data_IF_273735291583
#
_entry.id   IF_273735291583
#
_cell.length_a   1.000
_cell.length_b   1.000
_cell.length_c   1.000
_cell.angle_alpha   90.00
_cell.angle_beta   90.00
_cell.angle_gamma   90.00
#
_symmetry.space_group_name_H-M   'P 1'
#
loop_
_entity.id
_entity.type
_entity.pdbx_description
1 polymer ?
#
# COMPACT_ATOMS: atom_id res chain seq x y z
N UNK A 1 57.08 73.57 6.54
CA UNK A 1 57.20 74.99 6.40
C UNK A 1 55.58 75.16 6.26
N UNK A 2 55.36 76.36 6.84
CA UNK A 2 54.56 77.28 7.57
C UNK A 2 53.01 77.80 7.63
N UNK A 3 52.45 77.31 8.22
CA UNK A 3 52.13 78.81 9.34
C UNK A 3 51.13 79.73 8.20
N UNK A 4 50.14 79.60 8.78
CA UNK A 4 49.84 81.32 9.58
C UNK A 4 47.91 81.08 9.44
N UNK A 5 47.22 81.05 10.56
CA UNK A 5 46.72 82.17 11.49
C UNK A 5 45.61 82.65 10.98
N UNK A 6 44.81 83.07 11.93
CA UNK A 6 43.99 83.96 11.88
C UNK A 6 42.25 84.16 12.06
N UNK A 7 41.92 84.45 13.12
CA UNK A 7 40.80 84.86 13.65
C UNK A 7 39.35 85.14 12.96
N UNK A 8 38.75 84.97 14.08
CA UNK A 8 37.91 85.82 14.86
C UNK A 8 36.89 86.45 14.18
N UNK A 9 35.38 86.07 13.93
CA UNK A 9 34.59 86.67 13.88
C UNK A 9 33.49 86.61 14.60
N UNK A 10 33.52 86.89 15.66
CA UNK A 10 31.92 87.10 16.55
C UNK A 10 30.43 87.60 16.09
N UNK A 11 29.26 86.39 15.48
CA UNK A 11 28.55 87.24 15.41
C UNK A 11 26.71 86.76 15.95
N UNK A 12 26.85 87.42 16.72
CA UNK A 12 25.42 87.40 18.08
C UNK A 12 24.55 86.31 17.24
N UNK A 13 24.26 85.46 17.68
CA UNK A 13 22.80 84.37 17.52
C UNK A 13 21.75 84.80 18.90
N UNK A 14 20.44 85.50 17.84
CA UNK A 14 19.53 85.76 18.80
C UNK A 14 19.02 84.65 19.79
N UNK A 15 19.25 84.96 21.10
CA UNK A 15 18.62 84.22 21.78
C UNK A 15 16.57 83.96 21.74
N UNK A 16 16.55 82.73 21.16
CA UNK A 16 15.06 82.02 21.53
C UNK A 16 14.01 82.20 22.69
N UNK A 17 13.51 82.57 22.53
CA UNK A 17 13.02 82.62 24.45
C UNK A 17 12.36 81.00 24.17
N UNK A 18 12.77 80.20 24.76
CA UNK A 18 12.13 78.86 24.81
C UNK A 18 10.20 79.16 25.41
N UNK A 19 9.45 79.34 24.66
CA UNK A 19 7.79 79.55 25.21
C UNK A 19 7.72 78.11 25.97
N UNK A 20 7.33 78.28 27.66
CA UNK A 20 6.56 77.97 28.54
C UNK A 20 5.53 76.43 27.76
N UNK A 21 6.13 75.23 27.37
CA UNK A 21 4.72 73.98 27.31
C UNK A 21 3.53 74.93 28.16
N UNK A 22 1.92 74.00 27.31
CA UNK A 22 1.17 74.79 27.91
C UNK A 22 1.25 73.73 29.09
N UNK A 23 0.52 74.03 30.43
CA UNK A 23 0.16 73.56 31.17
C UNK A 23 -0.92 72.48 31.31
N UNK A 24 -0.52 71.01 30.77
CA UNK A 24 -1.80 70.20 30.46
C UNK A 24 -2.72 69.66 31.44
N UNK A 25 -4.21 70.09 31.08
CA UNK A 25 -4.84 69.91 31.79
C UNK A 25 -5.51 68.69 31.92
N UNK A 26 -5.91 68.48 33.69
CA UNK A 26 -6.88 66.89 34.06
C UNK A 26 -7.32 66.14 33.19
N UNK A 27 -8.10 66.71 31.82
CA UNK A 27 -8.65 66.00 30.34
C UNK A 27 -7.46 65.48 29.81
N UNK A 28 -6.10 66.16 29.53
CA UNK A 28 -5.22 65.38 28.58
C UNK A 28 -4.47 64.54 29.65
N UNK A 29 -4.72 64.46 31.01
CA UNK A 29 -3.90 63.10 31.51
C UNK A 29 -4.94 62.48 31.32
N UNK A 30 -6.08 62.54 31.63
CA UNK A 30 -7.13 61.31 31.34
C UNK A 30 -6.92 60.55 29.94
N UNK A 31 -7.22 61.42 29.07
CA UNK A 31 -7.00 60.60 27.47
C UNK A 31 -5.54 60.41 27.56
N UNK A 32 -4.36 60.39 28.25
CA UNK A 32 -3.42 59.67 27.81
C UNK A 32 -3.29 58.08 28.31
N UNK A 33 -4.00 58.49 29.67
CA UNK A 33 -4.53 56.81 30.13
C UNK A 33 -5.44 56.07 29.76
N UNK A 34 -6.15 56.67 29.49
CA UNK A 34 -7.31 56.13 28.23
C UNK A 34 -6.66 55.13 27.21
N UNK A 35 -6.22 55.89 26.37
CA UNK A 35 -5.29 55.36 24.96
C UNK A 35 -4.42 54.44 24.97
N UNK A 36 -3.23 54.89 26.21
CA UNK A 36 -2.98 53.46 26.93
C UNK A 36 -3.15 52.14 27.30
N UNK A 37 -4.55 52.31 27.84
CA UNK A 37 -5.40 51.07 28.11
C UNK A 37 -5.56 50.55 27.35
N UNK A 38 -6.05 51.35 25.74
CA UNK A 38 -6.81 50.08 24.58
C UNK A 38 -5.47 48.69 24.29
N UNK A 39 -4.86 49.04 24.29
CA UNK A 39 -3.96 47.82 23.97
C UNK A 39 -3.96 46.67 24.65
N UNK A 40 -3.89 47.13 26.44
CA UNK A 40 -4.26 46.21 27.23
C UNK A 40 -5.63 45.76 27.27
N UNK A 41 -6.41 46.31 26.76
CA UNK A 41 -7.80 46.09 26.12
C UNK A 41 -8.66 44.88 25.01
N UNK A 42 -7.49 45.14 24.10
CA UNK A 42 -7.37 44.33 22.59
C UNK A 42 -6.75 43.28 23.23
N UNK A 43 -5.42 43.19 23.61
CA UNK A 43 -4.87 41.79 24.56
C UNK A 43 -5.75 40.92 25.07
N UNK A 44 -6.56 41.67 26.23
CA UNK A 44 -7.32 40.95 26.96
C UNK A 44 -8.47 40.35 26.62
N UNK A 45 -8.87 41.38 25.37
CA UNK A 45 -10.18 40.68 24.66
C UNK A 45 -9.69 39.35 23.68
N UNK A 46 -8.54 39.49 23.13
CA UNK A 46 -7.97 38.06 22.15
C UNK A 46 -7.46 36.98 23.00
N UNK A 47 -7.44 37.15 24.21
CA UNK A 47 -6.97 36.25 25.43
C UNK A 47 -8.55 35.63 25.24
N UNK A 48 -9.10 36.42 25.74
CA UNK A 48 -10.31 35.76 26.28
C UNK A 48 -11.00 35.23 25.25
N UNK A 49 -11.00 35.61 23.48
CA UNK A 49 -11.62 34.84 22.88
C UNK A 49 -10.72 33.70 22.30
N UNK A 50 -9.37 33.81 22.16
CA UNK A 50 -8.57 32.50 22.28
C UNK A 50 -9.30 31.30 23.57
N UNK A 51 -9.43 31.72 25.05
CA UNK A 51 -9.94 30.46 25.75
C UNK A 51 -10.95 30.17 25.77
N UNK A 52 -12.05 31.38 25.21
CA UNK A 52 -13.71 31.10 25.43
C UNK A 52 -14.23 31.14 24.43
N UNK A 53 -13.98 31.24 23.29
CA UNK A 53 -14.41 31.46 21.65
C UNK A 53 -14.02 30.07 21.01
N UNK A 54 -14.54 28.64 21.34
CA UNK A 54 -14.22 27.50 20.46
C UNK A 54 -15.03 27.87 19.06
N UNK A 55 -14.13 27.71 18.39
CA UNK A 55 -14.66 28.02 16.88
C UNK A 55 -15.18 26.95 16.58
N UNK A 56 -16.91 26.62 16.58
CA UNK A 56 -17.63 26.03 15.74
C UNK A 56 -17.06 25.81 14.29
N UNK A 57 -16.99 24.20 13.92
CA UNK A 57 -16.86 24.31 12.53
C UNK A 57 -18.11 24.54 11.82
N UNK A 58 -18.00 25.67 10.92
CA UNK A 58 -19.12 25.92 9.87
C UNK A 58 -18.79 25.19 8.60
N UNK A 59 -19.39 24.34 8.77
CA UNK A 59 -19.78 23.46 7.39
C UNK A 59 -19.77 21.76 8.33
N UNK A 60 -20.56 20.93 7.38
CA UNK A 60 -20.98 19.64 7.66
C UNK A 60 -19.38 19.40 7.47
N UNK A 61 -19.65 17.96 8.31
CA UNK A 61 -18.89 17.24 8.66
C UNK A 61 -17.80 16.54 6.84
N UNK A 62 -16.96 17.02 6.52
CA UNK A 62 -16.33 16.55 5.15
C UNK A 62 -16.24 15.09 5.28
N UNK A 63 -16.64 14.41 5.04
CA UNK A 63 -16.42 12.77 5.43
C UNK A 63 -15.39 12.44 4.18
N UNK A 64 -13.86 11.68 5.16
CA UNK A 64 -12.79 11.85 4.10
C UNK A 64 -12.96 10.90 3.03
N UNK A 65 -12.60 10.91 1.87
CA UNK A 65 -12.88 9.86 0.60
C UNK A 65 -13.10 8.69 0.90
N UNK A 66 -13.19 7.74 0.92
CA UNK A 66 -12.99 6.30 1.22
C UNK A 66 -11.70 6.07 0.64
N UNK A 67 -11.27 6.49 -0.72
CA UNK A 67 -9.85 6.37 -0.97
C UNK A 67 -9.14 7.55 -1.24
N UNK A 68 -7.98 7.67 -0.35
CA UNK A 68 -7.25 9.05 0.28
C UNK A 68 -5.96 8.79 -0.83
N UNK A 69 -5.36 9.84 -0.64
CA UNK A 69 -4.10 9.86 -2.20
C UNK A 69 -2.85 9.27 -1.10
N UNK A 70 -2.90 9.19 -0.26
CA UNK A 70 -1.67 8.35 0.34
C UNK A 70 -1.82 7.10 0.71
N UNK A 71 -3.39 6.43 0.68
CA UNK A 71 -3.57 4.93 0.39
C UNK A 71 -2.31 4.18 -0.14
N UNK A 72 -2.22 3.08 -0.23
CA UNK A 72 -1.58 1.95 -0.50
C UNK A 72 -2.26 0.67 -1.10
N UNK A 73 -2.44 -0.09 -1.97
CA UNK A 73 -3.39 -1.23 -1.93
C UNK A 73 -2.24 -2.63 -2.25
N UNK A 74 -2.14 -3.89 -1.60
CA UNK A 74 -1.38 -4.56 -1.72
C UNK A 74 -1.56 -5.45 -1.48
N UNK A 75 -3.02 -5.81 -1.73
CA UNK A 75 -3.42 -7.06 -1.78
C UNK A 75 -5.54 -6.49 -2.71
N UNK A 76 -5.40 -7.76 -3.65
CA UNK A 76 -6.48 -7.80 -5.03
C UNK A 76 -7.32 -8.95 -5.25
N UNK A 77 -8.43 -8.65 -5.24
CA UNK A 77 -9.17 -9.75 -5.36
C UNK A 77 -10.54 -9.61 -5.96
N UNK A 78 -11.10 -10.82 -6.55
CA UNK A 78 -12.61 -10.28 -7.22
C UNK A 78 -13.48 -10.92 -6.45
N UNK A 79 -14.60 -9.81 -6.25
CA UNK A 79 -15.24 -9.55 -5.63
C UNK A 79 -16.39 -10.43 -5.52
N UNK A 80 -17.07 -11.07 -4.40
CA UNK A 80 -18.18 -12.15 -5.22
C UNK A 80 -19.20 -11.37 -5.64
N UNK A 81 -19.72 -10.36 -5.22
CA UNK A 81 -20.55 -9.87 -6.05
C UNK A 81 -20.12 -9.13 -7.52
N UNK A 82 -19.12 -9.61 -7.96
CA UNK A 82 -18.30 -8.45 -9.21
C UNK A 82 -17.70 -7.25 -8.79
N UNK A 83 -17.06 -7.10 -9.58
CA UNK A 83 -16.11 -5.70 -9.56
C UNK A 83 -14.87 -6.85 -8.68
N UNK A 84 -13.73 -5.76 -7.79
CA UNK A 84 -12.71 -6.05 -6.95
C UNK A 84 -12.74 -5.62 -5.22
N UNK A 85 -12.25 -6.17 -4.39
CA UNK A 85 -11.76 -5.96 -3.20
C UNK A 85 -10.28 -5.28 -3.45
N UNK A 86 -10.00 -4.60 -2.70
CA UNK A 86 -8.58 -4.49 -2.72
C UNK A 86 -8.33 -4.25 -0.92
N UNK A 87 -7.24 -4.69 -0.32
CA UNK A 87 -6.47 -4.76 0.85
C UNK A 87 -5.69 -3.37 0.58
N UNK A 88 -5.19 -2.97 2.16
CA UNK A 88 -4.08 -2.51 2.10
C UNK A 88 -3.53 -1.15 3.47
N UNK A 89 -3.53 0.33 3.30
CA UNK A 89 -2.83 0.77 4.46
C UNK A 89 -3.72 1.02 5.50
N UNK A 90 -3.48 1.04 6.56
CA UNK A 90 -4.11 1.19 8.09
C UNK A 90 -5.55 0.51 7.95
N UNK A 91 -5.19 -0.96 7.66
CA UNK A 91 -6.51 -2.00 7.63
C UNK A 91 -7.48 -1.92 6.99
N UNK A 92 -7.46 -0.98 5.80
CA UNK A 92 -8.49 -0.59 4.95
C UNK A 92 -8.86 -1.93 4.00
N UNK A 93 -10.18 -2.30 3.70
CA UNK A 93 -10.17 -2.83 2.51
C UNK A 93 -11.75 -2.13 2.00
N UNK A 94 -11.54 -1.99 0.54
CA UNK A 94 -12.91 -1.65 -0.31
C UNK A 94 -12.97 -2.22 -1.20
N UNK A 95 -14.33 -2.59 -1.29
CA UNK A 95 -15.04 -2.66 -2.45
C UNK A 95 -15.70 -1.79 -3.37
N UNK A 96 -14.76 -2.01 -4.69
CA UNK A 96 -15.41 -1.80 -6.14
C UNK A 96 -16.23 -2.37 -6.81
N UNK A 97 -17.05 -1.86 -6.78
CA UNK A 97 -18.48 -2.69 -7.36
C UNK A 97 -18.22 -2.56 -9.19
N UNK A 98 -18.71 -3.85 -10.04
CA UNK A 98 -18.66 -3.96 -11.45
C UNK A 98 -19.12 -2.42 -12.06
N UNK A 99 -20.41 -1.25 -11.15
CA UNK A 99 -21.51 -0.71 -11.34
C UNK A 99 -20.21 0.34 -11.15
N UNK A 100 -18.67 0.80 -10.60
CA UNK A 100 -17.91 1.83 -10.20
C UNK A 100 -18.57 2.38 -8.90
N UNK A 101 -19.22 1.81 -7.74
CA UNK A 101 -19.47 2.28 -6.26
C UNK A 101 -17.93 1.36 -6.02
N UNK A 102 -17.83 2.63 -5.01
CA UNK A 102 -16.44 2.34 -3.99
C UNK A 102 -17.15 2.29 -2.38
N UNK A 103 -16.73 1.46 -2.12
CA UNK A 103 -17.14 1.45 -0.21
C UNK A 103 -16.07 0.84 0.18
N UNK A 104 -16.08 1.29 1.24
CA UNK A 104 -15.15 0.81 2.55
C UNK A 104 -15.61 0.27 3.74
N UNK A 105 -15.06 -1.63 4.05
CA UNK A 105 -15.74 -2.21 4.49
C UNK A 105 -14.88 -2.00 6.02
N UNK A 106 -15.72 -2.12 7.22
CA UNK A 106 -15.38 -1.86 8.40
C UNK A 106 -14.48 -3.27 9.05
N UNK A 107 -12.85 -3.17 9.43
CA UNK A 107 -12.13 -3.70 9.87
C UNK A 107 -11.59 -3.93 11.21
N UNK A 108 -11.20 -4.38 11.82
CA UNK A 108 -10.88 -4.58 13.40
C UNK A 108 -9.38 -4.50 13.30
N UNK A 109 -8.51 -3.89 12.80
CA UNK A 109 -7.28 -3.31 12.39
C UNK A 109 -6.90 -2.44 12.27
N UNK A 110 -6.31 -1.63 12.33
CA UNK A 110 -4.93 -0.57 11.78
C UNK A 110 -3.90 -0.88 11.22
N UNK A 111 -3.28 -1.74 11.48
CA UNK A 111 -2.38 -2.74 10.72
C UNK A 111 -2.13 -2.93 8.92
N UNK A 112 -1.76 -2.37 8.10
CA UNK A 112 -1.58 -3.01 6.88
C UNK A 112 -1.41 -3.94 6.14
N UNK A 113 -2.50 -4.36 5.76
CA UNK A 113 -3.21 -5.63 4.72
C UNK A 113 -2.72 -5.87 3.78
N UNK A 114 -1.91 -6.90 3.79
CA UNK A 114 -0.60 -6.80 2.41
C UNK A 114 -1.40 -7.93 1.23
N UNK A 115 -2.59 -8.82 2.00
CA UNK A 115 -3.15 -9.59 0.74
C UNK A 115 -4.43 -9.65 1.17
N UNK A 116 -5.16 -10.30 0.45
CA UNK A 116 -7.00 -10.59 0.64
C UNK A 116 -6.96 -11.91 -0.50
N UNK A 117 -7.65 -12.84 -0.51
CA UNK A 117 -8.21 -13.80 -1.25
C UNK A 117 -9.63 -14.28 -0.73
N UNK A 118 -10.22 -14.72 -1.49
CA UNK A 118 -11.30 -14.72 -1.43
C UNK A 118 -12.14 -16.67 -1.86
N UNK A 119 -12.77 -16.97 -1.32
CA UNK A 119 -12.84 -18.57 -1.49
C UNK A 119 -14.50 -18.90 -1.94
N UNK A 120 -15.33 -18.03 -1.42
CA UNK A 120 -16.79 -17.70 -1.77
C UNK A 120 -17.94 -16.54 -2.02
N UNK A 121 -18.94 -16.68 -2.03
CA UNK A 121 -19.77 -15.39 -1.96
C UNK A 121 -19.69 -15.02 -0.49
N UNK A 122 -19.21 -15.73 0.47
CA UNK A 122 -19.66 -15.47 1.79
C UNK A 122 -18.11 -15.38 2.64
N UNK A 123 -17.00 -16.04 1.62
CA UNK A 123 -15.69 -16.48 2.81
C UNK A 123 -14.62 -15.92 2.27
N UNK A 124 -13.88 -15.33 2.85
CA UNK A 124 -12.79 -14.49 2.30
C UNK A 124 -11.57 -13.99 3.43
N UNK A 125 -10.28 -14.14 3.68
CA UNK A 125 -9.68 -14.03 4.29
C UNK A 125 -8.11 -12.73 4.16
N UNK A 126 -8.26 -11.93 4.91
CA UNK A 126 -6.93 -10.88 4.89
C UNK A 126 -6.13 -11.26 5.47
N UNK A 127 -4.52 -10.86 5.09
CA UNK A 127 -3.47 -11.07 5.87
C UNK A 127 -2.38 -9.82 5.78
N UNK A 128 -1.72 -9.70 6.57
CA UNK A 128 -0.81 -8.16 6.73
C UNK A 128 0.19 -8.17 7.88
N UNK A 129 0.33 -7.01 7.98
CA UNK A 129 1.20 -6.61 9.12
C UNK A 129 1.42 -7.36 10.51
N UNK A 130 2.44 -7.36 11.42
CA UNK A 130 2.27 -7.86 12.40
C UNK A 130 1.61 -9.29 12.78
N UNK A 131 1.74 -10.49 11.44
CA UNK A 131 0.95 -11.37 11.81
C UNK A 131 -0.12 -11.32 11.84
N UNK A 132 -1.30 -10.44 11.48
CA UNK A 132 -2.98 -9.55 11.64
C UNK A 132 -3.63 -11.21 10.57
N UNK A 133 -4.04 -11.67 10.62
CA UNK A 133 -5.41 -12.35 9.91
C UNK A 133 -6.48 -12.01 10.34
N UNK A 134 -7.33 -11.87 8.97
CA UNK A 134 -8.57 -11.34 9.38
C UNK A 134 -9.54 -12.45 8.18
N UNK A 135 -10.72 -12.31 8.79
CA UNK A 135 -11.38 -13.53 8.24
C UNK A 135 -13.03 -12.75 8.08
N UNK A 136 -13.75 -13.37 7.04
CA UNK A 136 -15.51 -13.03 6.68
C UNK A 136 -15.81 -14.17 6.91
N UNK A 137 -17.63 -14.53 7.11
CA UNK A 137 -18.53 -15.45 6.49
C UNK A 137 -19.89 -15.02 6.07
N UNK A 138 -19.89 -13.52 5.78
CA UNK A 138 -21.22 -13.14 5.50
C UNK A 138 -21.00 -11.84 4.37
N UNK A 139 -19.97 -12.16 3.53
CA UNK A 139 -19.74 -11.26 2.23
C UNK A 139 -18.65 -10.31 2.44
N UNK A 140 -18.30 -9.89 3.62
CA UNK A 140 -17.44 -8.89 3.33
C UNK A 140 -18.06 -8.11 4.84
N UNK A 141 -19.47 -7.83 5.33
CA UNK A 141 -20.10 -7.59 5.97
C UNK A 141 -19.54 -7.36 7.24
N UNK A 142 -18.94 -8.10 7.92
CA UNK A 142 -18.39 -8.09 9.07
C UNK A 142 -16.89 -8.62 8.86
N UNK A 143 -15.95 -7.86 9.27
CA UNK A 143 -14.56 -8.56 9.03
C UNK A 143 -13.95 -8.95 11.00
N UNK A 144 -13.80 -10.28 11.15
CA UNK A 144 -12.84 -10.84 12.85
C UNK A 144 -12.01 -11.16 12.42
N UNK A 145 -11.11 -10.52 13.52
CA UNK A 145 -9.24 -10.52 13.68
C UNK A 145 -9.47 -12.50 14.29
N UNK A 146 -8.43 -13.10 13.84
CA UNK A 146 -8.15 -14.28 14.00
C UNK A 146 -7.15 -14.39 15.11
N UNK A 147 -7.36 -15.02 16.21
CA UNK A 147 -6.42 -15.50 17.04
C UNK A 147 -5.79 -16.91 17.15
N UNK A 148 -4.37 -16.41 18.09
CA UNK A 148 -3.68 -17.96 17.62
C UNK A 148 -2.63 -18.49 16.67
N UNK A 149 -2.33 -16.94 15.80
CA UNK A 149 -1.52 -17.43 14.19
C UNK A 149 -0.19 -17.45 14.95
N UNK A 150 0.42 -18.45 14.69
CA UNK A 150 1.95 -18.76 14.43
C UNK A 150 3.29 -17.56 14.27
N UNK A 151 3.67 -17.06 14.89
CA UNK A 151 3.90 -16.01 15.45
C UNK A 151 5.80 -16.46 15.45
N UNK A 152 6.81 -15.50 14.78
CA UNK A 152 8.20 -15.61 15.63
C UNK A 152 8.17 -14.11 16.39
N UNK A 153 9.48 -14.79 16.61
CA UNK A 153 10.00 -13.85 17.88
C UNK A 153 10.43 -12.09 17.24
N UNK A 154 10.32 -11.99 15.67
CA UNK A 154 11.39 -11.45 14.99
C UNK A 154 10.68 -10.46 14.37
N UNK A 155 10.19 -11.21 13.47
CA UNK A 155 9.05 -10.48 12.41
C UNK A 155 7.86 -11.14 12.13
N UNK A 156 6.45 -10.72 12.01
CA UNK A 156 5.64 -11.03 11.70
C UNK A 156 5.11 -10.81 10.59
N UNK A 157 5.73 -10.62 9.62
CA UNK A 157 4.45 -9.54 8.27
C UNK A 157 4.48 -11.06 6.99
N UNK A 158 2.90 -11.36 7.38
CA UNK A 158 2.43 -11.75 6.13
C UNK A 158 2.21 -11.44 4.65
N UNK A 159 2.93 -11.54 3.63
CA UNK A 159 3.07 -11.12 2.35
C UNK A 159 1.46 -11.50 1.45
N UNK A 160 1.12 -12.80 1.49
CA UNK A 160 0.62 -13.45 1.07
C UNK A 160 -0.36 -14.29 1.23
N UNK A 161 -1.51 -14.44 0.62
CA UNK A 161 -2.17 -15.67 0.69
C UNK A 161 -3.42 -16.28 -0.38
N UNK A 162 -2.99 -17.34 -0.43
CA UNK A 162 -3.51 -18.13 -1.25
C UNK A 162 -4.53 -19.60 -0.78
N UNK A 163 -5.81 -19.24 -1.32
CA UNK A 163 -7.44 -19.91 -0.95
C UNK A 163 -7.32 -20.98 -2.19
N UNK A 164 -7.72 -22.28 -1.54
CA UNK A 164 -8.13 -23.34 -2.68
C UNK A 164 -9.67 -24.09 -2.66
N UNK A 165 -10.58 -24.74 -2.90
CA UNK A 165 -11.58 -25.42 -2.54
C UNK A 165 -11.33 -26.07 -1.04
N UNK A 166 -12.22 -26.31 -0.41
CA UNK A 166 -12.40 -27.04 0.82
C UNK A 166 -12.14 -26.21 2.06
N UNK A 167 -11.47 -25.12 2.34
CA UNK A 167 -11.07 -24.18 2.97
C UNK A 167 -10.07 -24.55 3.24
N UNK A 168 -8.86 -24.99 2.26
CA UNK A 168 -7.45 -24.45 2.76
C UNK A 168 -7.38 -23.01 1.95
N UNK A 169 -6.27 -22.46 2.87
CA UNK A 169 -5.29 -21.55 2.67
C UNK A 169 -4.11 -21.78 2.77
N UNK A 170 -3.08 -21.23 1.84
CA UNK A 170 -1.71 -21.35 2.38
C UNK A 170 -1.49 -19.36 2.43
N UNK A 171 -0.92 -18.98 3.76
CA UNK A 171 -0.28 -18.20 3.92
C UNK A 171 1.25 -17.77 4.19
N UNK A 172 1.95 -16.88 3.07
CA UNK A 172 3.39 -16.32 3.25
C UNK A 172 4.00 -14.99 4.02
N UNK A 173 5.02 -15.30 4.29
CA UNK A 173 5.64 -14.14 4.58
C UNK A 173 7.15 -14.25 5.75
N UNK A 174 7.50 -13.21 6.02
CA UNK A 174 9.01 -13.08 6.95
C UNK A 174 9.00 -14.49 8.08
N UNK A 175 10.08 -14.41 8.10
CA UNK A 175 11.02 -15.39 8.98
C UNK A 175 10.27 -17.00 8.78
N UNK A 176 10.66 -17.19 7.64
CA UNK A 176 10.10 -18.92 7.15
C UNK A 176 8.31 -19.28 6.96
N UNK A 177 7.48 -18.21 7.27
CA UNK A 177 5.98 -17.54 7.37
C UNK A 177 5.66 -18.83 6.15
N UNK A 178 5.39 -20.23 6.55
CA UNK A 178 4.46 -21.22 5.82
C UNK A 178 3.35 -21.62 6.57
N UNK A 179 2.21 -20.57 6.49
CA UNK A 179 1.31 -21.64 7.20
C UNK A 179 -0.55 -21.65 6.30
N UNK A 180 -0.39 -22.66 7.10
CA UNK A 180 -1.75 -23.68 6.39
C UNK A 180 -2.82 -23.36 7.21
N UNK A 181 -4.17 -23.00 6.86
CA UNK A 181 -5.52 -23.21 7.04
C UNK A 181 -6.20 -24.50 6.23
N UNK A 182 -7.50 -25.03 7.02
CA UNK A 182 -7.99 -25.89 6.21
C UNK A 182 -9.77 -25.77 6.54
N UNK A 183 -9.77 -24.40 7.36
CA UNK A 183 -11.38 -24.46 7.91
C UNK A 183 -11.48 -22.95 7.44
N UNK A 184 -11.37 -22.56 6.49
CA UNK A 184 -11.53 -20.90 6.24
C UNK A 184 -10.72 -19.98 6.86
N UNK A 185 -9.32 -20.31 7.36
CA UNK A 185 -8.96 -19.69 8.08
C UNK A 185 -9.08 -19.62 9.52
N UNK A 186 -9.99 -20.09 9.92
CA UNK A 186 -10.15 -19.85 11.47
C UNK A 186 -9.04 -20.19 12.21
N UNK A 187 -8.09 -21.60 12.08
CA UNK A 187 -7.12 -21.74 12.46
C UNK A 187 -5.96 -21.91 11.53
N UNK A 188 -4.92 -22.21 12.11
CA UNK A 188 -3.49 -21.75 11.10
C UNK A 188 -2.56 -22.60 11.72
N UNK A 189 -1.96 -23.24 11.59
CA UNK A 189 -0.85 -23.80 11.80
C UNK A 189 0.80 -23.81 11.10
N UNK A 190 1.76 -23.85 11.40
CA UNK A 190 3.24 -23.72 10.55
C UNK A 190 3.60 -24.77 10.24
N UNK A 191 3.37 -25.08 8.53
CA UNK A 191 4.06 -26.09 7.67
C UNK A 191 5.74 -26.64 7.64
N UNK A 192 6.17 -25.64 8.02
CA UNK A 192 7.46 -25.70 8.36
C UNK A 192 8.37 -24.71 9.42
N UNK A 193 9.29 -25.15 9.94
CA UNK A 193 10.13 -24.63 11.37
C UNK A 193 10.58 -22.94 10.61
N UNK A 194 10.61 -22.34 11.31
CA UNK A 194 10.99 -21.01 11.25
C UNK A 194 12.28 -20.62 10.66
N UNK A 195 13.13 -20.04 9.57
CA UNK A 195 13.78 -19.70 9.09
C UNK A 195 14.00 -18.22 8.77
N UNK A 196 15.58 -17.59 8.71
CA UNK A 196 15.51 -16.78 8.44
C UNK A 196 15.23 -16.53 6.73
N UNK A 197 14.59 -16.08 6.24
CA UNK A 197 14.09 -16.05 4.71
C UNK A 197 12.53 -15.03 4.81
N UNK A 198 11.90 -14.79 4.05
CA UNK A 198 10.65 -14.63 3.58
C UNK A 198 10.27 -15.15 2.28
N UNK A 199 9.28 -15.98 2.58
CA UNK A 199 8.41 -16.47 0.99
C UNK A 199 7.38 -15.69 0.75
N UNK A 200 7.76 -15.24 -0.47
CA UNK A 200 6.78 -14.25 -0.65
C UNK A 200 5.13 -14.55 -1.43
N UNK A 201 5.27 -15.69 -1.84
CA UNK A 201 4.17 -16.42 -2.53
C UNK A 201 4.12 -17.71 -2.37
N UNK A 202 2.72 -18.42 -2.79
CA UNK A 202 2.86 -19.72 -2.96
C UNK A 202 1.18 -20.07 -4.05
N UNK A 203 1.44 -20.90 -4.59
CA UNK A 203 0.55 -21.68 -5.14
C UNK A 203 -0.02 -22.79 -4.80
N UNK A 204 -1.47 -22.64 -4.88
CA UNK A 204 -2.10 -23.78 -4.41
C UNK A 204 -2.40 -24.54 -5.84
N UNK A 205 -1.99 -26.37 -6.20
CA UNK A 205 -2.11 -26.90 -6.75
C UNK A 205 -3.66 -27.95 -6.31
N UNK A 206 -3.77 -28.80 -6.90
CA UNK A 206 -4.63 -29.98 -7.16
C UNK A 206 -4.04 -31.14 -6.31
N UNK A 207 -4.80 -31.57 -5.20
CA UNK A 207 -4.24 -32.93 -4.78
C UNK A 207 -3.00 -32.82 -3.64
N UNK A 208 -3.12 -31.43 -3.23
CA UNK A 208 -2.42 -31.47 -2.02
C UNK A 208 -1.29 -30.19 -2.28
N UNK A 209 -0.97 -30.45 -3.51
CA UNK A 209 0.70 -29.76 -4.25
C UNK A 209 0.54 -28.19 -3.91
N UNK A 210 2.23 -28.03 -3.54
CA UNK A 210 2.23 -26.29 -3.26
C UNK A 210 3.01 -26.28 -3.54
N UNK A 211 3.45 -24.90 -4.14
CA UNK A 211 4.74 -24.54 -4.54
C UNK A 211 4.83 -22.69 -4.18
N UNK A 212 6.04 -22.38 -3.45
CA UNK A 212 6.48 -21.48 -2.30
C UNK A 212 7.48 -20.88 -3.76
N UNK A 213 7.65 -19.96 -3.49
CA UNK A 213 8.99 -18.67 -3.89
C UNK A 213 9.13 -17.74 -3.06
N UNK A 214 10.28 -17.17 -2.85
CA UNK A 214 10.97 -16.66 -1.97
C UNK A 214 12.01 -15.68 -1.79
N UNK A 215 13.15 -15.28 -1.09
CA UNK A 215 13.99 -14.37 -1.44
C UNK A 215 15.60 -15.67 -2.05
N UNK A 216 16.68 -14.82 -2.15
CA UNK A 216 17.60 -15.49 -3.00
C UNK A 216 17.19 -16.71 -4.08
N UNK A 217 16.00 -15.77 -4.95
CA UNK A 217 15.57 -17.22 -5.82
C UNK A 217 14.91 -18.86 -5.40
N UNK A 218 15.03 -18.98 -4.31
CA UNK A 218 14.75 -20.14 -3.47
C UNK A 218 12.98 -20.40 -3.46
N UNK A 219 12.95 -21.58 -4.32
CA UNK A 219 11.87 -22.16 -4.63
C UNK A 219 11.18 -23.49 -3.51
N UNK A 220 10.42 -23.62 -2.96
CA UNK A 220 9.84 -24.96 -2.16
C UNK A 220 8.87 -25.57 -3.12
N UNK A 221 8.98 -26.97 -3.32
CA UNK A 221 7.73 -27.68 -3.83
C UNK A 221 7.19 -28.82 -2.46
N UNK A 222 5.79 -28.83 -2.50
CA UNK A 222 5.79 -30.09 -1.75
C UNK A 222 4.74 -30.87 -2.48
N UNK A 223 4.48 -32.46 -2.67
CA UNK A 223 3.13 -32.85 -3.13
C UNK A 223 2.48 -33.89 -1.96
N UNK A 224 2.58 -33.54 -0.94
CA UNK A 224 1.88 -34.44 0.14
C UNK A 224 1.42 -33.69 1.20
N UNK A 225 0.89 -32.05 0.89
CA UNK A 225 0.31 -31.60 1.78
C UNK A 225 1.09 -29.90 2.68
N UNK A 226 2.37 -29.95 2.63
CA UNK A 226 3.49 -29.72 3.53
C UNK A 226 3.55 -30.49 4.25
N UNK A 227 4.05 -32.12 3.81
CA UNK A 227 4.30 -32.87 5.01
C UNK A 227 5.59 -33.22 4.90
N UNK A 228 6.32 -32.76 3.76
CA UNK A 228 7.54 -33.04 2.47
C UNK A 228 7.62 -31.96 2.02
N UNK A 229 9.05 -31.06 1.99
CA UNK A 229 9.71 -30.36 1.20
C UNK A 229 10.97 -30.90 0.22
N UNK A 230 10.57 -30.42 -1.25
CA UNK A 230 12.05 -30.06 -2.08
C UNK A 230 12.22 -28.97 -2.37
N UNK A 231 13.72 -28.32 -2.91
CA UNK A 231 13.91 -27.32 -2.95
C UNK A 231 14.38 -27.11 -4.56
N UNK A 232 14.10 -27.53 -6.03
CA UNK A 232 14.54 -27.53 -7.01
C UNK A 232 15.35 -26.27 -7.21
N UNK A 233 16.34 -26.32 -7.58
CA UNK A 233 17.07 -25.18 -8.46
C UNK A 233 16.35 -24.26 -9.45
N UNK A 234 16.59 -23.08 -8.88
CA UNK A 234 15.33 -21.80 -9.96
C UNK A 234 16.99 -21.68 -10.50
N UNK A 235 17.97 -21.40 -10.66
CA UNK A 235 18.94 -20.88 -11.73
C UNK A 235 19.27 -19.51 -11.39
N UNK A 236 18.80 -18.57 -10.51
CA UNK A 236 18.94 -17.24 -10.37
C UNK A 236 19.07 -17.31 -8.93
N UNK A 237 19.61 -15.81 -8.16
CA UNK A 237 19.71 -15.27 -7.29
C UNK A 237 18.41 -14.37 -6.67
N UNK A 238 18.15 -13.44 -7.70
CA UNK A 238 17.27 -12.78 -7.34
C UNK A 238 16.20 -13.16 -6.64
N UNK A 239 15.45 -12.80 -5.97
CA UNK A 239 14.14 -12.75 -5.13
C UNK A 239 13.06 -13.17 -5.78
N UNK A 240 12.53 -14.13 -5.89
CA UNK A 240 11.32 -14.33 -6.55
C UNK A 240 10.00 -14.11 -5.78
N UNK A 241 9.22 -13.38 -6.74
CA UNK A 241 8.37 -12.80 -5.71
C UNK A 241 6.58 -12.61 -5.81
N UNK A 242 6.33 -13.57 -7.02
CA UNK A 242 4.97 -14.44 -7.48
C UNK A 242 5.30 -15.97 -8.07
N UNK A 243 4.21 -16.61 -7.80
CA UNK A 243 4.32 -17.64 -8.81
C UNK A 243 2.63 -18.28 -9.11
N UNK A 244 2.49 -18.16 -10.12
CA UNK A 244 0.91 -18.77 -10.35
C UNK A 244 1.42 -19.97 -11.66
N UNK A 245 0.08 -21.31 -10.73
CA UNK A 245 -0.10 -22.21 -12.31
C UNK A 245 -1.25 -21.80 -12.98
N UNK A 246 -1.52 -22.58 -14.03
CA UNK A 246 -2.23 -22.48 -15.05
C UNK A 246 -2.90 -23.63 -14.88
N UNK A 247 -2.56 -24.81 -14.15
CA UNK A 247 -3.37 -26.50 -14.30
C UNK A 247 -1.31 -27.00 -13.75
N UNK A 248 -1.76 -27.90 -13.10
CA UNK A 248 -1.24 -28.53 -12.50
C UNK A 248 0.30 -29.05 -12.61
N UNK A 249 0.64 -28.59 -14.06
CA UNK A 249 2.03 -28.74 -14.35
C UNK A 249 2.54 -27.55 -15.28
N UNK A 250 2.02 -26.46 -15.76
CA UNK A 250 2.48 -25.33 -16.51
C UNK A 250 2.33 -24.28 -15.36
N UNK A 251 3.79 -23.94 -14.88
CA UNK A 251 3.48 -22.17 -13.93
C UNK A 251 4.22 -21.77 -14.38
N UNK A 252 4.59 -20.64 -13.68
CA UNK A 252 5.08 -19.26 -13.98
C UNK A 252 5.58 -18.52 -12.99
N UNK A 253 6.88 -18.47 -12.52
CA UNK A 253 7.21 -17.56 -11.27
C UNK A 253 8.17 -15.92 -12.13
N UNK A 254 7.93 -15.04 -11.22
CA UNK A 254 8.65 -13.85 -11.26
C UNK A 254 9.04 -12.71 -10.03
N UNK A 255 10.24 -12.22 -10.50
CA UNK A 255 10.91 -11.96 -9.76
C UNK A 255 11.62 -10.33 -9.56
N UNK A 256 12.37 -10.03 -9.23
CA UNK A 256 13.02 -8.74 -9.16
C UNK A 256 13.76 -8.94 -10.54
N UNK A 257 14.29 -7.99 -10.76
CA UNK A 257 15.57 -7.39 -12.42
C UNK A 257 14.61 -7.98 -13.34
N UNK A 258 13.16 -8.34 -13.35
CA UNK A 258 12.52 -8.42 -14.40
C UNK A 258 13.00 -10.43 -14.68
N UNK A 259 13.08 -11.04 -13.88
CA UNK A 259 13.29 -12.12 -13.69
C UNK A 259 11.84 -13.02 -14.27
N UNK A 260 11.92 -13.74 -14.82
CA UNK A 260 10.89 -15.07 -14.99
C UNK A 260 11.10 -16.36 -15.91
N UNK A 261 10.56 -17.01 -14.67
CA UNK A 261 10.57 -18.47 -14.46
C UNK A 261 9.57 -19.28 -15.16
N UNK A 262 9.86 -20.20 -15.85
CA UNK A 262 8.80 -21.54 -16.40
C UNK A 262 8.92 -22.81 -16.20
N UNK A 263 7.83 -23.58 -15.36
CA UNK A 263 8.03 -24.56 -15.06
C UNK A 263 7.24 -25.28 -16.10
N UNK A 264 7.06 -26.50 -16.50
CA UNK A 264 6.15 -27.35 -17.07
C UNK A 264 6.13 -28.90 -16.68
N UNK A 265 6.59 -29.00 -15.36
CA UNK A 265 6.27 -30.36 -14.68
C UNK A 265 5.58 -30.06 -12.84
N UNK A 266 5.00 -28.96 -12.80
CA UNK A 266 4.43 -28.91 -11.97
C UNK A 266 5.12 -28.49 -10.55
N UNK A 267 6.41 -27.18 -11.31
CA UNK A 267 7.58 -26.79 -10.20
C UNK A 267 8.52 -27.90 -9.85
N UNK A 268 8.90 -28.80 -10.14
CA UNK A 268 10.17 -30.02 -10.05
C UNK A 268 11.42 -29.69 -10.63
N UNK A 269 11.01 -28.66 -12.20
CA UNK A 269 12.13 -27.97 -12.32
C UNK A 269 11.70 -26.69 -12.96
N UNK A 270 12.51 -25.81 -13.00
CA UNK A 270 12.49 -24.38 -13.55
C UNK A 270 13.73 -23.87 -14.91
N UNK A 271 13.07 -23.24 -15.83
CA UNK A 271 13.82 -22.38 -16.74
C UNK A 271 13.63 -20.97 -16.99
N UNK A 272 14.53 -19.95 -16.90
CA UNK A 272 14.39 -18.72 -17.08
C UNK A 272 13.92 -18.55 -18.40
N UNK A 273 13.09 -18.09 -18.73
CA UNK A 273 12.38 -16.96 -20.10
C UNK A 273 12.83 -15.46 -20.10
N UNK A 274 13.35 -15.15 -21.55
CA UNK A 274 13.80 -13.92 -21.95
C UNK A 274 12.55 -12.58 -21.76
N UNK A 275 12.17 -12.66 -20.40
CA UNK A 275 10.82 -11.58 -20.43
C UNK A 275 11.02 -10.04 -21.03
N UNK A 276 12.06 -9.38 -21.45
CA UNK A 276 12.34 -8.21 -22.02
C UNK A 276 12.30 -7.03 -20.94
N UNK A 277 11.74 -7.33 -19.85
CA UNK A 277 11.50 -6.63 -18.64
C UNK A 277 12.75 -6.44 -18.05
N UNK A 278 13.37 -5.06 -17.75
CA UNK A 278 14.16 -4.91 -16.82
C UNK A 278 13.66 -4.50 -15.16
N UNK A 279 12.43 -3.98 -14.59
CA UNK A 279 12.08 -3.64 -13.87
C UNK A 279 11.68 -4.97 -12.82
N UNK A 280 11.64 -4.56 -11.80
CA UNK A 280 11.06 -5.89 -10.65
C UNK A 280 9.60 -5.79 -10.95
N UNK A 281 9.29 -7.42 -10.91
CA UNK A 281 7.85 -7.98 -11.12
C UNK A 281 7.72 -8.34 -10.05
N UNK A 282 6.58 -7.95 -9.33
CA UNK A 282 5.62 -8.06 -8.19
C UNK A 282 4.70 -8.98 -8.11
N UNK A 283 3.97 -9.45 -9.41
CA UNK A 283 2.73 -10.26 -9.08
C UNK A 283 2.92 -10.83 -10.93
N UNK A 284 2.26 -12.00 -11.16
CA UNK A 284 2.02 -12.80 -12.06
C UNK A 284 0.30 -13.44 -11.86
N UNK A 285 -0.77 -13.31 -12.86
CA UNK A 285 -1.69 -14.21 -12.78
C UNK A 285 -2.03 -14.83 -14.57
N UNK A 286 -2.33 -16.09 -14.30
CA UNK A 286 -2.71 -16.75 -15.67
C UNK A 286 -3.97 -15.75 -16.11
N UNK A 287 -4.46 -15.33 -17.34
CA UNK A 287 -5.68 -14.88 -17.57
C UNK A 287 -6.32 -15.74 -18.80
N UNK A 288 -7.25 -16.31 -17.81
CA UNK A 288 -8.01 -17.93 -18.26
C UNK A 288 -9.06 -16.68 -19.83
N UNK A 289 -9.33 -15.80 -19.36
CA UNK A 289 -10.19 -15.26 -20.64
C UNK A 289 -9.73 -15.23 -21.86
N UNK A 290 -8.42 -14.16 -22.18
CA UNK A 290 -7.45 -14.39 -22.47
C UNK A 290 -6.45 -15.43 -23.10
N UNK A 291 -6.27 -16.42 -22.23
CA UNK A 291 -5.50 -17.41 -22.29
C UNK A 291 -3.84 -16.90 -23.16
N UNK A 292 -3.74 -16.22 -21.61
CA UNK A 292 -2.04 -15.62 -21.42
C UNK A 292 -1.79 -15.38 -20.46
N UNK A 293 -0.62 -15.43 -20.10
CA UNK A 293 -0.23 -15.23 -18.48
C UNK A 293 -0.04 -13.42 -18.96
N UNK A 294 0.27 -12.87 -17.39
CA UNK A 294 -0.35 -11.21 -17.22
C UNK A 294 0.58 -11.18 -15.95
N UNK A 295 1.66 -10.35 -16.06
CA UNK A 295 2.64 -9.96 -14.95
C UNK A 295 2.48 -8.29 -14.57
N UNK A 296 2.59 -7.62 -13.24
CA UNK A 296 2.51 -6.26 -12.80
C UNK A 296 3.84 -6.40 -12.23
N UNK A 297 4.40 -5.31 -11.95
CA UNK A 297 5.59 -4.61 -11.51
C UNK A 297 5.88 -3.76 -10.70
N UNK A 298 6.96 -2.78 -11.30
CA UNK A 298 7.72 -1.65 -10.84
C UNK A 298 7.12 -0.73 -11.63
N UNK A 299 7.33 0.58 -11.58
CA UNK A 299 7.32 1.89 -12.79
C UNK A 299 6.16 1.63 -13.92
N UNK A 300 5.03 1.24 -13.23
CA UNK A 300 4.09 0.79 -14.20
C UNK A 300 4.04 -0.34 -14.84
N UNK A 301 5.18 -1.60 -14.55
CA UNK A 301 5.75 -2.46 -15.94
C UNK A 301 4.82 -3.65 -15.96
N UNK A 302 4.32 -4.31 -17.14
CA UNK A 302 3.53 -5.42 -17.55
C UNK A 302 5.08 -6.57 -18.20
N UNK A 303 4.53 -7.55 -17.82
CA UNK A 303 4.81 -8.57 -18.85
C UNK A 303 3.57 -9.47 -19.46
N UNK A 304 3.29 -10.25 -20.54
CA UNK A 304 2.87 -11.17 -20.99
C UNK A 304 3.41 -11.74 -22.09
N UNK A 305 2.87 -13.34 -21.70
CA UNK A 305 2.90 -14.08 -23.12
C UNK A 305 1.77 -14.95 -23.14
N UNK A 306 2.06 -16.15 -24.26
CA UNK A 306 0.60 -16.77 -24.58
C UNK A 306 0.81 -18.08 -23.59
N UNK A 307 -0.43 -19.26 -23.73
CA UNK A 307 -0.04 -19.76 -22.92
C UNK A 307 1.07 -21.13 -22.25
N UNK A 308 1.52 -21.26 -23.60
CA UNK A 308 2.77 -21.94 -23.76
C UNK A 308 3.86 -21.28 -22.88
N UNK A 309 3.92 -20.18 -22.10
CA UNK A 309 4.63 -19.36 -21.96
C UNK A 309 5.81 -19.13 -22.61
N UNK A 310 5.47 -18.72 -24.01
CA UNK A 310 7.02 -18.08 -24.87
C UNK A 310 6.69 -16.96 -25.45
N UNK A 311 7.08 -16.15 -25.88
CA UNK A 311 7.11 -15.05 -26.78
C UNK A 311 6.52 -13.51 -25.31
N UNK A 312 7.49 -13.79 -24.79
CA UNK A 312 6.98 -12.37 -23.77
C UNK A 312 7.02 -11.33 -24.09
N UNK A 313 6.70 -10.32 -23.79
CA UNK A 313 6.66 -9.18 -24.18
C UNK A 313 6.40 -8.73 -22.91
N UNK A 314 7.10 -7.31 -23.10
CA UNK A 314 6.85 -6.20 -21.81
C UNK A 314 6.82 -4.94 -22.16
N UNK A 315 6.15 -4.09 -21.20
CA UNK A 315 5.81 -2.91 -21.79
C UNK A 315 5.14 -2.18 -19.60
N UNK A 316 4.46 -0.86 -20.73
CA UNK A 316 4.07 0.03 -19.40
C UNK A 316 2.98 -0.07 -19.58
N UNK A 317 2.01 0.13 -18.47
CA UNK A 317 0.23 0.57 -18.60
C UNK A 317 0.19 2.16 -19.01
N UNK A 318 0.95 3.06 -19.00
CA UNK A 318 0.85 4.00 -19.13
C UNK A 318 2.50 4.99 -18.67
N UNK A 319 3.22 5.86 -19.78
CA UNK A 319 4.43 6.31 -19.61
C UNK A 319 4.60 7.14 -18.92
N UNK A 320 3.28 7.87 -18.24
CA UNK A 320 3.50 8.97 -17.39
C UNK A 320 3.24 7.97 -16.02
N UNK A 321 2.37 6.71 -15.78
CA UNK A 321 2.23 6.27 -14.66
C UNK A 321 4.05 5.35 -14.17
N UNK A 322 4.18 6.09 -12.94
CA UNK A 322 5.49 5.54 -12.59
C UNK A 322 5.37 4.46 -11.41
N UNK A 323 3.87 4.55 -11.20
CA UNK A 323 3.99 3.90 -9.36
C UNK A 323 3.90 2.11 -10.11
N UNK A 324 4.45 1.71 -8.47
CA UNK A 324 4.04 0.15 -8.70
C UNK A 324 2.99 -0.73 -8.14
N UNK A 325 2.95 -1.55 -8.58
CA UNK A 325 1.55 -2.35 -8.96
C UNK A 325 2.31 -3.97 -8.56
N UNK A 326 1.17 -4.21 -7.37
CA UNK A 326 2.28 -5.34 -6.62
C UNK A 326 1.26 -6.55 -6.59
N UNK A 327 -0.26 -6.42 -7.46
CA UNK A 327 -0.96 -7.29 -7.59
C UNK A 327 -1.41 -6.79 -9.22
N UNK A 328 -2.00 -7.99 -10.12
CA UNK A 328 -2.54 -7.85 -10.76
C UNK A 328 -4.03 -9.03 -11.38
N UNK A 329 -5.08 -8.62 -11.61
CA UNK A 329 -6.24 -9.69 -11.18
C UNK A 329 -6.58 -9.17 -13.37
N UNK A 330 -6.98 -10.29 -13.53
CA UNK A 330 -7.35 -10.75 -15.14
C UNK A 330 -9.07 -10.30 -14.76
N UNK A 331 -9.87 -9.63 -15.91
CA UNK A 331 -11.13 -9.29 -15.12
C UNK A 331 -11.78 -9.57 -16.75
N UNK A 332 -12.12 -10.67 -17.90
CA UNK A 332 -13.00 -10.25 -18.98
C UNK A 332 -11.22 -10.12 -19.91
N UNK A 333 -12.24 -8.85 -20.69
CA UNK A 333 -11.08 -8.03 -21.72
C UNK A 333 -10.00 -7.32 -21.01
N UNK A 334 -10.13 -6.71 -19.67
CA UNK A 334 -9.41 -5.71 -18.88
C UNK A 334 -8.26 -6.93 -18.16
N UNK A 335 -7.64 -5.78 -17.23
CA UNK A 335 -7.19 -6.38 -15.73
C UNK A 335 -7.33 -5.29 -15.29
N UNK A 336 -7.41 -5.41 -13.80
CA UNK A 336 -7.03 -4.50 -12.74
C UNK A 336 -5.56 -4.50 -12.09
N UNK A 337 -5.07 -3.46 -11.76
CA UNK A 337 -3.41 -3.67 -11.64
C UNK A 337 -3.86 -2.26 -9.64
N UNK A 338 -3.53 -3.00 -8.75
CA UNK A 338 -3.38 -2.56 -7.69
C UNK A 338 -1.97 -2.63 -6.27
N UNK A 339 -1.24 -1.33 -5.98
CA UNK A 339 -0.14 -0.97 -5.64
C UNK A 339 -0.52 0.30 -4.97
N UNK A 340 0.64 1.04 -5.63
CA UNK A 340 0.62 2.97 -4.97
C UNK A 340 -0.60 3.41 -5.46
N UNK A 341 -1.37 3.10 -6.62
CA UNK A 341 -2.64 3.10 -7.01
C UNK A 341 -3.24 2.36 -7.44
N UNK A 342 -4.73 2.20 -7.81
CA UNK A 342 -5.33 1.26 -8.27
C UNK A 342 -5.95 1.31 -9.94
N UNK A 343 -6.12 0.99 -10.99
CA UNK A 343 -6.33 1.48 -11.94
C UNK A 343 -7.06 0.16 -12.58
N UNK A 344 -7.22 0.53 -14.32
CA UNK A 344 -7.81 -0.77 -15.04
C UNK A 344 -7.34 -0.67 -16.32
N UNK A 345 -6.95 -2.11 -16.91
CA UNK A 345 -5.75 -1.87 -18.49
C UNK A 345 -6.78 -2.90 -18.99
N UNK A 346 -6.84 -2.16 -20.25
CA UNK A 346 -7.67 -2.70 -21.26
C UNK A 346 -6.47 -3.17 -22.37
N UNK A 347 -5.29 -3.38 -22.33
CA UNK A 347 -4.28 -3.58 -22.99
C UNK A 347 -3.62 -2.66 -23.87
N UNK A 348 -4.27 -1.41 -23.73
CA UNK A 348 -3.93 -0.05 -24.60
C UNK A 348 -4.28 0.95 -23.29
N UNK A 349 -4.85 1.06 -23.09
CA UNK A 349 -5.68 2.33 -22.48
C UNK A 349 -5.08 1.73 -20.31
N UNK A 350 -4.76 3.11 -19.79
CA UNK A 350 -4.66 2.97 -18.07
C UNK A 350 -5.62 3.86 -17.75
N UNK A 351 -7.11 3.14 -16.89
CA UNK A 351 -7.94 4.37 -15.84
C UNK A 351 -7.24 4.08 -14.61
N UNK A 352 -6.42 4.82 -14.42
CA UNK A 352 -6.24 4.96 -12.81
C UNK A 352 -7.54 5.49 -12.06
N UNK A 353 -8.07 4.73 -10.77
CA UNK A 353 -9.15 5.24 -9.75
C UNK A 353 -8.49 6.46 -9.50
N UNK A 354 -9.37 7.68 -9.44
CA UNK A 354 -9.08 9.06 -9.26
C UNK A 354 -9.55 9.12 -6.82
N UNK A 355 -8.19 8.91 -6.71
CA UNK A 355 -8.71 9.36 -5.25
C UNK A 355 -9.11 10.67 -5.34
N UNK A 356 -10.45 11.10 -5.26
CA UNK A 356 -11.20 12.01 -4.52
C UNK A 356 -11.28 12.47 -3.41
#
# INVERSE_FOLDING_TARGET
>A
MDRISSAAEQALAPQVALAAAPATGPLHKLIKVAVSCVPWLIIGGLLWAGLFIKPQPVGGTVQPPVIERRDHFFGLAAAPAGGIWVAGSSGKIVSIGADGRIERMSTPTDQTLQDIAVWDAQRAVAVGNDGVVLTTADGGKRWTKVDGIPRSEVANKLTRVRVATGGRAVATGEMGALLQSTDFGATWSRLRDEEDVAWNDAALLAEGQVVAVGEFGRILRSTDGGASWQEPASGVESSLMAVAFRNANEGVAVGLEGVVLVSRDGGASWQRAESGAQAHLFDIAWDEANQRWLGAGALGSWVTAAADAAGWRAGRVDERDLAWHTRVLPAGKDAWFAGANIGRWDGQRWAALAGH
#
